data_IF_817197272991
#
_entry.id   IF_817197272991
#
_cell.length_a   1.000
_cell.length_b   1.000
_cell.length_c   1.000
_cell.angle_alpha   90.00
_cell.angle_beta   90.00
_cell.angle_gamma   90.00
#
_symmetry.space_group_name_H-M   'P 1'
#
loop_
_entity.id
_entity.type
_entity.pdbx_description
1 polymer ?
#
# COMPACT_ATOMS: atom_id res chain seq x y z
N UNK A 1 -21.64 25.47 -19.61
CA UNK A 1 -19.89 26.61 -19.95
C UNK A 1 -19.82 27.58 -19.28
N UNK A 2 -19.75 26.94 -17.60
CA UNK A 2 -19.26 27.95 -16.96
C UNK A 2 -17.70 27.76 -16.42
N UNK A 3 -16.82 28.67 -16.15
CA UNK A 3 -15.81 28.93 -15.72
C UNK A 3 -14.60 27.67 -15.55
N UNK A 4 -13.76 27.05 -16.32
CA UNK A 4 -12.54 26.95 -15.97
C UNK A 4 -11.35 27.83 -16.23
N UNK A 5 -11.39 28.96 -15.93
CA UNK A 5 -10.71 30.26 -16.03
C UNK A 5 -9.92 30.85 -14.55
N UNK A 6 -9.66 30.11 -13.57
CA UNK A 6 -9.55 30.80 -11.92
C UNK A 6 -8.42 29.63 -11.60
N UNK A 7 -8.06 28.58 -12.30
CA UNK A 7 -6.60 27.84 -11.93
C UNK A 7 -5.55 27.79 -12.42
N UNK A 8 -5.31 28.53 -13.80
CA UNK A 8 -4.04 28.68 -14.32
C UNK A 8 -3.14 29.33 -13.70
N UNK A 9 -3.76 30.74 -13.19
CA UNK A 9 -2.86 31.54 -12.32
C UNK A 9 -1.79 31.10 -10.88
N UNK A 10 -2.50 30.60 -10.24
CA UNK A 10 -1.28 29.81 -9.27
C UNK A 10 -0.26 29.02 -9.61
N UNK A 11 -0.53 27.90 -10.72
CA UNK A 11 0.66 26.88 -11.48
C UNK A 11 1.72 27.89 -11.57
N UNK A 12 1.25 29.33 -12.67
CA UNK A 12 2.14 30.07 -13.30
C UNK A 12 3.22 30.59 -12.23
N UNK A 13 2.65 30.93 -10.79
CA UNK A 13 3.69 31.87 -9.92
C UNK A 13 4.76 30.84 -9.40
N UNK A 14 4.03 29.57 -8.91
CA UNK A 14 4.65 28.67 -8.18
C UNK A 14 6.17 28.01 -9.14
N UNK A 15 5.62 28.15 -10.58
CA UNK A 15 6.16 27.90 -11.60
C UNK A 15 7.21 28.73 -11.65
N UNK A 16 6.89 30.18 -11.54
CA UNK A 16 8.39 31.33 -11.39
C UNK A 16 9.06 31.38 -10.49
N UNK A 17 8.56 30.71 -8.88
CA UNK A 17 9.89 30.78 -8.01
C UNK A 17 10.19 29.27 -8.11
N UNK A 18 10.03 28.30 -9.27
CA UNK A 18 11.02 27.34 -9.93
C UNK A 18 12.08 27.40 -10.56
N UNK A 19 11.66 28.87 -11.45
CA UNK A 19 12.32 29.50 -12.48
C UNK A 19 13.51 30.42 -11.66
N UNK A 20 13.47 31.08 -10.75
CA UNK A 20 14.30 32.12 -10.00
C UNK A 20 15.12 31.46 -8.91
N UNK A 21 15.01 30.32 -8.73
CA UNK A 21 15.84 29.30 -7.74
C UNK A 21 16.74 28.64 -8.99
N UNK A 22 16.70 28.68 -10.26
CA UNK A 22 17.96 27.67 -11.31
C UNK A 22 17.04 26.42 -11.32
N UNK A 23 15.82 26.20 -11.45
CA UNK A 23 15.37 25.11 -11.11
C UNK A 23 15.09 24.87 -12.62
N UNK A 24 15.32 25.17 -13.47
CA UNK A 24 15.18 24.45 -14.93
C UNK A 24 16.39 23.30 -14.87
N UNK A 25 17.50 23.22 -14.41
CA UNK A 25 18.41 21.99 -14.39
C UNK A 25 17.98 20.88 -13.49
N UNK A 26 16.93 21.04 -12.32
CA UNK A 26 16.52 19.85 -12.05
C UNK A 26 15.67 18.88 -12.34
N UNK A 27 14.87 18.77 -13.61
CA UNK A 27 14.40 17.76 -14.17
C UNK A 27 15.47 17.10 -15.01
N UNK A 28 16.89 17.42 -15.25
CA UNK A 28 17.90 16.45 -15.80
C UNK A 28 18.65 15.56 -14.57
N UNK A 29 18.75 15.93 -13.13
CA UNK A 29 19.19 15.12 -12.36
C UNK A 29 18.24 14.21 -11.52
N UNK A 30 18.13 13.12 -11.61
CA UNK A 30 16.96 11.76 -11.12
C UNK A 30 17.42 11.05 -10.14
N UNK A 31 18.78 11.40 -9.41
CA UNK A 31 18.98 10.99 -8.37
C UNK A 31 18.78 12.57 -7.04
N UNK A 32 18.18 13.58 -6.96
CA UNK A 32 18.44 14.52 -6.57
C UNK A 32 16.92 15.00 -6.20
N UNK A 33 15.74 14.30 -7.03
CA UNK A 33 14.33 14.61 -6.54
C UNK A 33 14.19 14.63 -5.05
N UNK A 34 14.98 13.52 -3.64
CA UNK A 34 14.48 13.39 -2.92
C UNK A 34 16.00 14.20 -1.95
N UNK A 35 15.75 15.37 -2.76
CA UNK A 35 16.88 15.87 -1.58
C UNK A 35 16.12 16.97 -0.17
N UNK A 36 15.53 16.94 0.67
CA UNK A 36 14.92 17.75 1.13
C UNK A 36 15.10 19.07 2.18
N UNK A 37 16.16 19.39 1.74
CA UNK A 37 17.46 20.57 2.46
C UNK A 37 16.81 21.76 1.18
N UNK A 38 16.32 21.47 0.03
CA UNK A 38 15.58 22.42 -1.01
C UNK A 38 14.62 22.96 -0.54
N UNK A 39 13.36 21.79 -0.08
CA UNK A 39 12.34 22.19 -0.17
C UNK A 39 12.43 23.08 1.74
N UNK A 40 13.31 22.48 2.72
CA UNK A 40 13.23 23.47 4.01
C UNK A 40 13.92 24.90 3.26
N UNK A 41 14.93 24.89 2.58
CA UNK A 41 15.18 26.74 2.14
C UNK A 41 14.03 27.17 1.78
N UNK A 42 13.59 26.55 0.70
CA UNK A 42 12.53 27.19 -0.05
C UNK A 42 11.09 27.65 1.41
N UNK A 43 10.75 26.75 1.95
CA UNK A 43 10.05 27.07 2.77
C UNK A 43 10.54 28.38 4.27
N UNK A 44 11.89 28.05 4.35
CA UNK A 44 12.59 29.42 4.96
C UNK A 44 12.11 30.47 4.32
N UNK A 45 12.82 30.51 2.93
CA UNK A 45 12.32 31.68 2.08
C UNK A 45 11.07 32.27 1.98
N UNK A 46 10.08 31.54 1.95
CA UNK A 46 8.76 31.78 1.61
C UNK A 46 8.15 32.46 3.02
N UNK A 47 8.45 31.98 4.37
CA UNK A 47 8.20 32.41 5.39
C UNK A 47 8.90 34.08 5.44
N UNK A 48 10.18 33.72 5.04
CA UNK A 48 10.87 35.62 5.25
C UNK A 48 10.04 36.48 4.60
N UNK A 49 9.55 35.66 3.38
CA UNK A 49 8.36 36.65 2.35
C UNK A 49 6.98 36.76 2.59
N UNK A 50 6.29 35.93 3.44
CA UNK A 50 5.32 36.00 3.72
C UNK A 50 4.60 35.64 2.64
N UNK A 51 5.12 34.57 1.78
CA UNK A 51 4.38 33.89 0.79
C UNK A 51 3.68 32.30 1.26
N UNK A 52 2.55 32.85 2.10
CA UNK A 52 1.74 31.22 2.49
C UNK A 52 2.14 29.89 1.53
N UNK A 53 1.37 30.62 0.19
CA UNK A 53 1.07 29.64 -0.87
C UNK A 53 2.58 28.32 -1.12
N UNK A 54 3.77 29.28 -1.49
CA UNK A 54 5.22 28.98 -1.56
C UNK A 54 5.52 27.48 -0.04
N UNK A 55 4.79 28.11 1.33
CA UNK A 55 4.84 27.82 2.44
C UNK A 55 4.69 26.18 2.45
N UNK A 56 2.97 26.29 2.07
CA UNK A 56 2.28 24.62 1.96
C UNK A 56 2.92 24.24 1.12
N UNK A 57 3.41 24.47 -0.53
CA UNK A 57 4.15 23.64 -2.01
C UNK A 57 5.23 22.59 -0.90
N UNK A 58 6.22 24.29 -0.26
CA UNK A 58 7.39 23.29 0.30
C UNK A 58 6.88 22.16 1.08
N UNK A 59 6.32 22.23 2.16
CA UNK A 59 6.01 21.35 2.94
C UNK A 59 4.89 20.16 3.21
N UNK A 60 4.05 20.09 1.73
CA UNK A 60 3.76 19.26 0.90
C UNK A 60 5.24 18.01 0.86
N UNK A 61 5.79 18.74 -0.43
CA UNK A 61 6.63 18.29 -0.71
C UNK A 61 7.83 17.69 0.04
N UNK A 62 7.96 18.10 1.44
CA UNK A 62 8.35 17.47 2.51
C UNK A 62 8.04 16.07 3.47
N UNK A 63 6.62 16.43 3.20
CA UNK A 63 6.24 15.09 3.83
C UNK A 63 5.95 14.02 2.95
N UNK A 64 5.84 14.05 1.80
CA UNK A 64 6.47 13.37 0.22
C UNK A 64 7.30 12.53 0.55
N UNK A 65 8.50 13.36 0.84
CA UNK A 65 9.90 13.04 0.72
C UNK A 65 9.94 11.76 1.78
N UNK A 66 9.56 12.03 3.17
CA UNK A 66 9.85 11.54 4.00
C UNK A 66 8.48 10.16 4.32
N UNK A 67 7.78 10.50 3.39
CA UNK A 67 6.77 9.45 3.39
C UNK A 67 7.40 8.49 2.30
N UNK A 68 7.78 8.69 1.72
CA UNK A 68 8.93 7.74 0.54
C UNK A 68 10.01 7.11 1.08
N UNK A 69 10.41 7.35 2.30
CA UNK A 69 11.32 7.02 2.85
C UNK A 69 11.35 6.08 4.09
N UNK A 70 9.57 6.07 4.03
CA UNK A 70 9.10 5.10 5.53
C UNK A 70 9.13 6.53 6.80
N UNK A 71 9.30 7.19 6.90
CA UNK A 71 9.42 8.28 7.81
C UNK A 71 8.32 8.63 8.04
N UNK A 72 7.27 7.98 8.73
CA UNK A 72 5.89 8.77 8.77
C UNK A 72 5.56 9.79 9.98
N UNK A 73 6.73 9.57 10.95
CA UNK A 73 6.47 10.50 12.13
C UNK A 73 7.23 12.13 11.50
N UNK A 74 7.69 12.38 11.20
CA UNK A 74 8.81 13.47 10.53
C UNK A 74 7.53 13.88 9.39
N UNK A 75 6.88 13.17 8.39
CA UNK A 75 5.95 13.50 7.17
C UNK A 75 4.52 14.09 8.25
N UNK A 76 4.42 13.49 9.21
CA UNK A 76 3.16 14.01 9.92
C UNK A 76 3.37 15.47 10.26
N UNK A 77 4.63 15.47 10.81
CA UNK A 77 5.39 17.37 11.74
C UNK A 77 4.91 18.54 10.48
N UNK A 78 5.50 17.72 9.20
CA UNK A 78 5.21 18.75 7.87
C UNK A 78 3.60 18.79 7.60
N UNK A 79 2.75 17.98 7.69
CA UNK A 79 1.52 17.72 6.92
C UNK A 79 0.89 18.75 8.15
N UNK A 80 1.26 18.70 9.39
CA UNK A 80 0.49 19.10 10.50
C UNK A 80 0.34 20.47 10.51
N UNK A 81 2.10 21.31 10.58
CA UNK A 81 2.14 22.68 9.77
C UNK A 81 1.81 23.21 8.49
N UNK A 82 1.99 22.22 7.26
CA UNK A 82 0.68 22.23 6.04
C UNK A 82 -0.81 22.92 6.80
N UNK A 83 -0.87 21.65 7.31
CA UNK A 83 -2.52 22.17 7.87
C UNK A 83 -3.31 23.61 8.55
N UNK A 84 -2.01 23.53 9.18
CA UNK A 84 -2.31 25.05 10.44
C UNK A 84 -2.11 26.49 8.78
N UNK A 85 -1.38 26.34 8.10
CA UNK A 85 -1.34 27.23 7.20
C UNK A 85 -2.60 27.18 6.17
N UNK A 86 -3.00 26.45 5.92
CA UNK A 86 -4.08 26.24 4.69
C UNK A 86 -5.07 26.63 5.54
N UNK A 87 -5.21 26.44 6.56
CA UNK A 87 -6.37 26.93 7.08
C UNK A 87 -6.41 28.89 7.51
N UNK A 88 -5.22 29.22 8.16
CA UNK A 88 -5.05 30.57 8.11
C UNK A 88 -5.80 31.22 6.69
N UNK A 89 -5.12 30.53 5.06
CA UNK A 89 -6.06 31.16 4.05
C UNK A 89 -7.23 30.66 3.95
N UNK A 90 -8.07 30.18 4.33
CA UNK A 90 -9.06 29.26 4.24
C UNK A 90 -9.16 28.89 3.07
N UNK A 91 -8.24 28.05 2.33
CA UNK A 91 -8.27 26.43 1.36
C UNK A 91 -8.99 25.52 1.59
N UNK A 92 -9.89 25.40 1.76
CA UNK A 92 -10.60 24.21 2.01
C UNK A 92 -10.38 22.81 1.09
N UNK A 93 -10.17 23.09 -0.38
CA UNK A 93 -9.65 21.96 -1.35
C UNK A 93 -8.37 21.39 -0.18
N UNK A 94 -7.46 22.12 -0.50
CA UNK A 94 -5.74 22.00 0.03
C UNK A 94 -6.54 21.22 1.62
N UNK A 95 -6.71 21.74 2.55
CA UNK A 95 -7.37 21.06 3.89
C UNK A 95 -7.84 19.57 3.78
N UNK A 96 -8.51 19.48 2.58
CA UNK A 96 -9.55 17.79 2.74
C UNK A 96 -8.18 17.28 2.09
N UNK A 97 -7.12 17.68 1.43
CA UNK A 97 -6.36 16.47 0.73
C UNK A 97 -5.35 16.68 2.08
N UNK A 98 -4.52 17.50 2.44
CA UNK A 98 -3.97 17.24 3.92
C UNK A 98 -4.28 16.42 5.06
N UNK A 99 -5.26 16.62 5.09
CA UNK A 99 -6.32 15.43 6.40
C UNK A 99 -6.39 13.93 5.47
N UNK A 100 -6.56 13.97 4.19
CA UNK A 100 -6.11 12.64 3.98
C UNK A 100 -5.19 12.07 3.77
N UNK A 101 -4.16 13.03 3.25
CA UNK A 101 -2.30 12.67 3.55
C UNK A 101 -1.92 12.20 5.24
N UNK A 102 -2.71 13.21 6.32
CA UNK A 102 -2.46 12.52 6.93
C UNK A 102 -3.23 11.37 7.98
N UNK A 103 -3.98 11.04 7.29
CA UNK A 103 -4.85 9.95 7.65
C UNK A 103 -4.22 8.79 7.13
N UNK A 104 -3.76 9.10 5.75
CA UNK A 104 -2.58 7.65 5.23
C UNK A 104 -1.19 7.48 6.21
N UNK A 105 -0.48 8.35 6.62
CA UNK A 105 0.29 8.30 7.09
C UNK A 105 0.23 8.01 8.76
N UNK A 106 -1.13 8.33 9.64
CA UNK A 106 -1.23 8.08 11.03
C UNK A 106 -1.59 6.42 11.00
N UNK A 107 -2.62 5.62 9.44
CA UNK A 107 -2.07 4.33 8.82
C UNK A 107 -1.02 3.65 8.99
N UNK A 108 -0.35 3.75 8.33
CA UNK A 108 1.38 3.82 8.52
C UNK A 108 2.17 3.30 9.55
N UNK A 109 2.19 4.57 10.38
CA UNK A 109 2.22 4.22 11.74
C UNK A 109 1.15 3.00 12.92
N UNK A 110 0.34 2.57 12.57
CA UNK A 110 -0.87 1.73 12.93
C UNK A 110 -1.33 2.57 14.05
N UNK A 111 -1.83 3.93 14.36
CA UNK A 111 -2.32 4.71 14.68
C UNK A 111 -3.99 4.92 13.78
N UNK A 112 -4.67 3.98 14.28
CA UNK A 112 -5.75 4.01 13.57
C UNK A 112 -6.92 4.78 14.14
N UNK A 113 -6.65 4.94 15.48
CA UNK A 113 -7.71 6.44 15.85
C UNK A 113 -7.86 7.87 15.78
N UNK A 114 -6.58 7.75 15.15
CA UNK A 114 -6.12 9.67 15.01
C UNK A 114 -5.95 9.68 13.54
N UNK A 115 -6.05 8.39 12.54
CA UNK A 115 -6.36 8.32 10.94
C UNK A 115 -7.72 8.41 10.73
N UNK A 116 -8.63 7.90 11.83
CA UNK A 116 -10.30 8.07 11.75
C UNK A 116 -10.12 9.38 11.60
N UNK A 117 -10.18 9.81 12.83
CA UNK A 117 -10.19 11.07 13.28
C UNK A 117 -10.06 12.68 12.08
N UNK A 118 -9.14 12.11 11.12
CA UNK A 118 -8.28 13.22 9.86
C UNK A 118 -9.23 12.92 9.00
N UNK A 119 -9.74 11.82 8.69
CA UNK A 119 -10.02 10.87 7.47
C UNK A 119 -11.87 11.42 7.56
N UNK A 120 -12.48 11.06 8.47
CA UNK A 120 -13.79 12.11 9.12
C UNK A 120 -13.69 13.20 9.35
N UNK A 121 -12.62 14.14 9.16
CA UNK A 121 -12.95 15.49 8.94
C UNK A 121 -12.35 16.20 7.89
N UNK A 122 -11.76 15.26 6.70
CA UNK A 122 -11.58 14.69 5.25
C UNK A 122 -12.84 14.74 4.45
N UNK A 123 -13.73 13.75 5.14
CA UNK A 123 -14.45 13.52 4.56
C UNK A 123 -16.17 14.77 4.21
N UNK A 124 -15.93 15.27 6.15
CA UNK A 124 -17.02 16.70 6.26
C UNK A 124 -16.34 17.53 5.49
N UNK A 125 -15.48 18.02 5.03
CA UNK A 125 -15.04 19.16 4.27
C UNK A 125 -15.08 18.71 2.96
N UNK A 126 -14.73 17.24 2.58
CA UNK A 126 -15.16 17.07 1.02
C UNK A 126 -16.83 17.11 0.30
N UNK A 127 -17.62 16.85 1.44
CA UNK A 127 -18.76 17.14 1.53
C UNK A 127 -19.65 18.57 1.17
N UNK A 128 -19.04 19.03 1.96
CA UNK A 128 -19.23 20.26 2.53
C UNK A 128 -19.15 20.96 0.60
N UNK A 129 -17.33 20.85 0.58
CA UNK A 129 -16.70 21.67 -0.99
C UNK A 129 -17.68 20.56 -2.61
N UNK A 130 -18.35 20.24 -2.34
CA UNK A 130 -18.86 18.71 -3.36
C UNK A 130 -17.42 18.37 -3.80
N UNK A 131 -16.23 17.92 -3.19
CA UNK A 131 -15.61 17.44 -4.00
C UNK A 131 -15.16 15.58 -3.79
N UNK A 132 -15.90 15.01 -5.14
CA UNK A 132 -16.24 13.83 -5.55
C UNK A 132 -14.55 13.17 -5.21
N UNK A 133 -13.54 13.39 -5.79
CA UNK A 133 -13.04 12.39 -5.44
C UNK A 133 -12.17 12.52 -4.17
N UNK A 134 -12.31 13.57 -3.14
CA UNK A 134 -11.85 13.39 -1.82
C UNK A 134 -13.03 12.35 -1.56
N UNK A 135 -14.53 12.48 -1.50
CA UNK A 135 -15.13 11.46 -0.86
C UNK A 135 -14.43 10.44 -1.09
N UNK A 136 -14.53 9.78 -2.47
CA UNK A 136 -14.15 8.89 -2.84
C UNK A 136 -12.57 7.89 -2.38
N UNK A 137 -11.78 9.17 -1.56
CA UNK A 137 -10.50 8.65 -1.07
C UNK A 137 -10.72 8.48 0.50
N UNK A 138 -11.66 9.40 1.26
CA UNK A 138 -11.85 9.20 2.78
C UNK A 138 -12.64 7.61 2.48
N UNK A 139 -13.72 7.34 1.58
CA UNK A 139 -14.23 5.91 1.91
C UNK A 139 -13.57 4.95 2.10
N UNK A 140 -12.21 5.03 1.17
CA UNK A 140 -11.20 4.35 0.60
C UNK A 140 -10.16 4.10 1.19
N UNK A 141 -10.07 5.60 2.43
CA UNK A 141 -8.95 5.32 3.53
C UNK A 141 -9.53 5.50 4.79
N UNK A 142 -10.97 5.33 5.27
CA UNK A 142 -11.48 4.76 6.04
C UNK A 142 -11.70 3.09 6.14
N UNK A 143 -12.37 2.93 4.39
CA UNK A 143 -12.50 1.22 4.63
C UNK A 143 -11.20 0.50 5.19
N UNK A 144 -10.19 1.38 4.65
CA UNK A 144 -9.04 0.58 4.90
C UNK A 144 -8.54 0.50 6.40
N UNK A 145 -9.05 1.38 6.59
CA UNK A 145 -8.58 1.66 8.10
C UNK A 145 -9.31 0.97 9.36
N UNK A 146 -10.89 0.69 8.87
CA UNK A 146 -11.60 -0.46 9.63
C UNK A 146 -11.35 -1.88 9.34
N UNK A 147 -10.80 -2.30 8.19
CA UNK A 147 -10.33 -3.30 7.72
C UNK A 147 -8.69 -3.82 8.68
N UNK A 148 -7.92 -3.23 8.83
CA UNK A 148 -6.73 -2.63 10.01
C UNK A 148 -7.43 -3.02 11.70
N UNK A 149 -8.25 -2.38 11.75
CA UNK A 149 -8.95 -2.79 13.03
C UNK A 149 -9.92 -4.10 13.23
N UNK A 150 -9.94 -4.38 12.25
CA UNK A 150 -11.12 -5.99 12.29
C UNK A 150 -12.28 -5.70 11.96
N UNK A 151 -12.35 -4.42 11.78
CA UNK A 151 -13.72 -4.07 11.74
C UNK A 151 -14.35 -4.21 10.53
N UNK A 152 -14.09 -5.55 10.04
CA UNK A 152 -14.71 -5.39 8.47
C UNK A 152 -16.08 -5.28 8.11
N UNK A 153 -17.58 -5.23 8.57
CA UNK A 153 -18.68 -4.84 8.34
C UNK A 153 -18.55 -2.91 8.01
N UNK A 154 -17.79 -2.39 9.16
CA UNK A 154 -17.66 -0.91 8.69
C UNK A 154 -16.75 -1.17 7.88
N UNK A 155 -16.10 -1.49 7.24
CA UNK A 155 -14.82 -1.26 6.55
C UNK A 155 -16.31 -1.61 5.04
N UNK A 156 -16.83 -2.61 4.68
CA UNK A 156 -17.76 -2.83 3.89
C UNK A 156 -18.52 -1.42 3.75
N UNK A 157 -19.06 -1.25 4.32
CA UNK A 157 -19.96 -0.12 3.93
C UNK A 157 -19.51 1.10 3.50
N UNK A 158 -18.23 1.19 4.05
CA UNK A 158 -17.46 2.57 3.64
C UNK A 158 -16.88 2.41 1.81
N UNK A 159 -16.06 0.94 1.66
CA UNK A 159 -15.85 0.50 0.50
C UNK A 159 -17.21 0.49 -1.23
N UNK A 160 -18.14 -0.05 -0.11
CA UNK A 160 -19.65 0.05 -0.84
C UNK A 160 -19.78 1.46 -1.60
N UNK A 161 -19.29 2.42 -0.71
CA UNK A 161 -19.60 3.86 -0.70
C UNK A 161 -18.47 4.56 -1.91
N UNK A 162 -17.49 3.73 -1.34
CA UNK A 162 -16.27 4.13 -2.63
C UNK A 162 -16.88 3.76 -4.32
N UNK A 163 -17.11 2.42 -3.98
CA UNK A 163 -17.59 1.84 -4.81
C UNK A 163 -18.49 2.57 -6.07
N UNK A 164 -19.52 2.98 -5.04
CA UNK A 164 -20.91 3.61 -5.92
C UNK A 164 -20.60 5.07 -6.59
N UNK A 165 -19.02 5.53 -5.91
CA UNK A 165 -18.90 6.78 -6.69
C UNK A 165 -18.06 6.47 -7.63
N UNK A 166 -17.30 5.72 -7.81
CA UNK A 166 -16.16 5.25 -8.59
C UNK A 166 -17.18 4.86 -9.82
N UNK A 167 -18.33 4.05 -10.09
CA UNK A 167 -19.06 3.45 -10.68
C UNK A 167 -20.19 5.06 -11.77
N UNK A 168 -20.12 5.62 -11.08
CA UNK A 168 -21.09 7.13 -10.91
C UNK A 168 -19.93 7.81 -11.58
N UNK A 169 -18.67 8.29 -11.76
CA UNK A 169 -17.58 9.21 -12.30
C UNK A 169 -17.17 8.11 -13.63
N UNK A 170 -16.99 7.14 -13.58
CA UNK A 170 -16.68 6.27 -14.45
C UNK A 170 -15.29 5.93 -14.07
N UNK A 171 -14.90 5.92 -13.05
CA UNK A 171 -13.42 5.24 -12.37
C UNK A 171 -13.52 4.33 -12.57
N UNK A 172 -13.25 3.37 -13.71
CA UNK A 172 -12.92 2.10 -13.47
C UNK A 172 -11.39 1.44 -12.20
N UNK A 173 -10.48 2.30 -12.34
CA UNK A 173 -9.34 1.34 -11.50
C UNK A 173 -9.75 1.86 -10.43
N UNK A 174 -10.25 2.99 -9.59
CA UNK A 174 -11.17 2.86 -8.47
C UNK A 174 -12.48 2.01 -8.14
N UNK A 175 -13.12 1.30 -8.93
CA UNK A 175 -13.88 0.27 -8.86
C UNK A 175 -12.87 -0.91 -9.28
N UNK A 176 -12.30 -0.98 -9.53
CA UNK A 176 -11.47 -2.49 -9.02
C UNK A 176 -10.98 -2.05 -8.23
N UNK A 177 -10.70 -1.12 -7.66
CA UNK A 177 -9.85 -1.45 -6.62
C UNK A 177 -10.62 -1.54 -5.26
N UNK A 178 -12.01 -1.11 -5.12
CA UNK A 178 -12.67 -1.07 -4.06
C UNK A 178 -13.33 -2.68 -3.88
N UNK A 179 -13.81 -3.09 -5.02
CA UNK A 179 -14.04 -4.22 -5.03
C UNK A 179 -12.86 -5.06 -4.75
N UNK A 180 -12.00 -5.00 -4.85
CA UNK A 180 -10.98 -6.13 -4.58
C UNK A 180 -10.69 -5.80 -2.83
N UNK A 181 -11.10 -4.66 -2.06
CA UNK A 181 -10.94 -4.42 -1.31
C UNK A 181 -12.29 -4.96 -0.31
N UNK A 182 -13.12 -4.84 -0.94
CA UNK A 182 -14.64 -5.48 -0.49
C UNK A 182 -14.26 -6.73 -0.46
N UNK A 183 -13.69 -7.56 -1.42
CA UNK A 183 -13.58 -9.52 -1.56
C UNK A 183 -12.48 -9.41 -0.25
N UNK A 184 -11.41 -8.76 0.28
CA UNK A 184 -10.89 -8.63 1.60
C UNK A 184 -12.05 -8.56 2.62
N UNK A 185 -12.49 -7.31 2.73
CA UNK A 185 -13.45 -7.96 4.01
C UNK A 185 -14.33 -8.78 3.94
N UNK A 186 -15.04 -9.41 2.78
CA UNK A 186 -16.03 -10.10 2.98
C UNK A 186 -15.12 -11.98 3.37
N UNK A 187 -14.27 -11.62 3.10
CA UNK A 187 -13.33 -13.23 3.04
C UNK A 187 -12.77 -12.96 4.66
N UNK A 188 -12.88 -12.34 5.24
CA UNK A 188 -12.03 -12.05 6.50
C UNK A 188 -13.76 -12.43 7.67
N UNK A 189 -14.91 -12.07 6.70
CA UNK A 189 -15.95 -12.38 7.90
C UNK A 189 -16.63 -14.01 7.38
N UNK A 190 -15.32 -14.71 6.43
CA UNK A 190 -16.16 -16.06 6.37
C UNK A 190 -17.01 -15.89 4.93
N UNK A 191 -17.23 -14.62 4.15
CA UNK A 191 -18.43 -14.80 3.03
C UNK A 191 -17.56 -15.22 2.19
N UNK A 192 -16.74 -16.46 1.73
CA UNK A 192 -16.26 -16.69 0.64
C UNK A 192 -16.65 -16.56 -0.48
N UNK A 193 -17.94 -16.69 -0.97
CA UNK A 193 -18.58 -16.70 -1.86
C UNK A 193 -18.88 -15.19 -2.94
N UNK A 194 -18.97 -14.41 -1.67
CA UNK A 194 -18.88 -12.83 -1.93
C UNK A 194 -17.32 -12.63 -2.48
N UNK A 195 -16.37 -12.41 -1.95
CA UNK A 195 -15.30 -12.21 -1.90
C UNK A 195 -14.87 -13.13 -3.09
N UNK A 196 -15.17 -14.48 -3.39
CA UNK A 196 -14.25 -14.79 -4.88
C UNK A 196 -15.31 -14.19 -6.32
N UNK A 197 -16.49 -13.47 -5.61
CA UNK A 197 -17.07 -13.20 -7.00
C UNK A 197 -16.64 -11.68 -7.27
N UNK A 198 -16.49 -10.93 -5.82
CA UNK A 198 -15.41 -9.70 -5.90
C UNK A 198 -14.22 -9.18 -6.49
N UNK A 199 -13.70 -10.56 -6.54
CA UNK A 199 -11.84 -10.34 -6.83
C UNK A 199 -11.98 -10.47 -7.94
N UNK A 200 -12.83 -11.68 -8.82
CA UNK A 200 -12.89 -11.83 -9.92
C UNK A 200 -13.63 -9.99 -11.21
N UNK A 201 -14.74 -9.94 -10.53
CA UNK A 201 -15.05 -8.73 -10.62
C UNK A 201 -14.43 -7.79 -11.06
N UNK A 202 -13.35 -7.58 -10.15
CA UNK A 202 -12.19 -6.57 -10.02
C UNK A 202 -10.76 -6.87 -11.32
N UNK A 203 -10.87 -8.02 -10.67
CA UNK A 203 -9.72 -8.95 -11.91
C UNK A 203 -9.75 -8.68 -13.61
N UNK A 204 -11.06 -8.63 -13.52
CA UNK A 204 -11.99 -8.83 -14.86
C UNK A 204 -11.54 -7.04 -15.47
N UNK A 205 -12.09 -5.97 -14.56
CA UNK A 205 -11.71 -4.45 -14.75
C UNK A 205 -10.16 -4.33 -15.02
N UNK A 206 -9.36 -5.07 -14.10
CA UNK A 206 -7.39 -5.22 -14.71
C UNK A 206 -7.40 -5.48 -15.23
N UNK A 207 -7.90 -6.61 -16.17
CA UNK A 207 -7.60 -7.34 -17.22
C UNK A 207 -7.12 -6.25 -18.85
N UNK A 208 -9.07 -5.93 -18.22
CA UNK A 208 -9.39 -4.91 -19.83
C UNK A 208 -8.99 -3.58 -20.13
N UNK A 209 -8.09 -3.01 -18.67
CA UNK A 209 -8.31 -1.89 -18.77
C UNK A 209 -6.46 -1.73 -18.85
N UNK A 210 -5.55 -2.71 -18.34
CA UNK A 210 -3.83 -2.95 -18.78
C UNK A 210 -3.20 -4.48 -19.34
N UNK A 211 -4.21 -4.94 -19.86
CA UNK A 211 -3.69 -6.21 -20.05
C UNK A 211 -3.24 -7.45 -18.91
N UNK A 212 -3.39 -8.52 -18.92
CA UNK A 212 -3.22 -9.80 -18.31
C UNK A 212 -1.86 -9.74 -17.97
N UNK A 213 -0.47 -8.96 -17.73
CA UNK A 213 0.42 -8.88 -17.49
C UNK A 213 0.34 -7.80 -16.40
N UNK A 214 -0.41 -6.95 -16.16
CA UNK A 214 -0.06 -5.75 -15.39
C UNK A 214 0.21 -6.05 -13.57
N UNK A 215 1.03 -5.23 -12.90
CA UNK A 215 0.70 -5.36 -11.38
C UNK A 215 -0.71 -5.56 -10.90
N UNK A 216 -1.56 -5.01 -10.83
CA UNK A 216 -2.74 -4.69 -10.51
C UNK A 216 -3.94 -6.13 -11.14
N UNK A 217 -3.35 -7.02 -11.90
CA UNK A 217 -3.84 -8.19 -12.15
C UNK A 217 -3.01 -9.39 -11.62
N UNK A 218 -2.05 -9.16 -11.04
CA UNK A 218 -1.19 -9.83 -10.21
C UNK A 218 -1.56 -9.90 -9.04
N UNK A 219 -1.78 -8.22 -8.11
CA UNK A 219 -2.86 -8.39 -7.05
C UNK A 219 -4.13 -9.14 -6.92
N UNK A 220 -4.54 -8.95 -7.70
CA UNK A 220 -5.97 -9.28 -7.67
C UNK A 220 -6.08 -11.69 -7.95
N UNK A 221 -4.74 -11.75 -8.18
CA UNK A 221 -4.93 -13.27 -8.71
C UNK A 221 -4.22 -13.62 -7.33
N UNK A 222 -3.44 -12.49 -7.09
CA UNK A 222 -2.59 -13.24 -5.34
C UNK A 222 -3.84 -13.63 -4.36
N UNK A 223 -5.10 -12.25 -4.39
CA UNK A 223 -6.16 -12.51 -3.16
C UNK A 223 -6.37 -13.75 -3.43
N UNK A 224 -7.16 -14.13 -4.86
CA UNK A 224 -8.07 -15.20 -5.45
C UNK A 224 -7.26 -16.32 -5.12
N UNK A 225 -5.83 -16.41 -5.26
CA UNK A 225 -4.99 -17.26 -4.35
C UNK A 225 -4.91 -18.00 -3.07
N UNK A 226 -5.09 -16.64 -2.23
CA UNK A 226 -5.01 -16.57 -0.71
C UNK A 226 -6.38 -17.29 -0.48
N UNK A 227 -7.65 -17.24 -1.06
CA UNK A 227 -8.81 -17.06 -0.82
C UNK A 227 -8.90 -18.90 -0.83
N UNK A 228 -8.54 -19.42 -2.59
CA UNK A 228 -8.40 -20.83 -2.70
C UNK A 228 -7.86 -21.19 -1.78
N UNK A 229 -7.01 -21.19 -1.21
CA UNK A 229 -5.86 -22.17 -0.51
C UNK A 229 -6.43 -21.26 1.27
N UNK A 230 -7.08 -20.40 1.63
CA UNK A 230 -8.01 -20.68 3.06
C UNK A 230 -9.17 -21.99 2.48
N UNK A 231 -9.23 -22.05 1.61
CA UNK A 231 -10.98 -23.23 0.97
C UNK A 231 -10.28 -24.36 1.16
N UNK A 232 -9.24 -24.68 1.07
CA UNK A 232 -8.40 -25.98 0.73
C UNK A 232 -8.18 -26.19 -0.69
N UNK A 233 -8.77 -25.44 -1.29
CA UNK A 233 -8.65 -25.58 -3.02
C UNK A 233 -7.45 -25.37 -3.49
N UNK A 234 -6.26 -26.12 -3.28
CA UNK A 234 -5.21 -26.01 -3.38
C UNK A 234 -4.58 -26.24 -5.14
N UNK A 235 -5.33 -27.12 -5.81
CA UNK A 235 -5.28 -27.12 -7.13
C UNK A 235 -5.63 -26.07 -7.83
N UNK A 236 -6.47 -25.19 -7.70
CA UNK A 236 -6.88 -23.83 -8.23
C UNK A 236 -5.89 -22.59 -7.12
N UNK A 237 -6.10 -22.41 -6.43
CA UNK A 237 -4.70 -21.57 -6.01
C UNK A 237 -3.38 -21.69 -6.81
N UNK A 238 -2.53 -22.82 -7.21
CA UNK A 238 -1.54 -23.29 -6.95
C UNK A 238 -1.20 -22.07 -8.69
N UNK A 239 -1.75 -22.62 -9.58
CA UNK A 239 -1.29 -21.66 -11.05
C UNK A 239 -1.93 -19.85 -11.19
N UNK A 240 -2.52 -19.95 -9.78
CA UNK A 240 -2.46 -18.33 -9.61
C UNK A 240 -1.31 -17.78 -8.91
N UNK A 241 -0.93 -18.27 -8.18
CA UNK A 241 0.68 -17.67 -7.34
C UNK A 241 1.58 -17.92 -8.30
N UNK A 242 1.67 -18.77 -9.51
CA UNK A 242 3.00 -19.01 -10.39
C UNK A 242 2.63 -18.44 -11.14
N UNK A 243 1.18 -18.04 -12.06
CA UNK A 243 1.17 -16.31 -12.74
C UNK A 243 0.96 -15.06 -12.33
N UNK A 244 0.96 -14.95 -10.81
CA UNK A 244 1.44 -14.09 -10.12
C UNK A 244 3.05 -13.50 -10.07
N UNK A 245 3.92 -14.99 -9.38
CA UNK A 245 4.99 -14.56 -10.09
C UNK A 245 5.65 -14.32 -11.36
N UNK A 246 5.16 -14.64 -12.35
CA UNK A 246 6.05 -14.44 -13.63
C UNK A 246 5.39 -13.20 -13.82
N UNK A 247 4.05 -12.54 -13.65
CA UNK A 247 4.26 -10.92 -13.93
C UNK A 247 4.94 -10.26 -13.01
N UNK A 248 4.97 -10.36 -11.49
CA UNK A 248 6.06 -9.58 -10.82
C UNK A 248 6.98 -9.77 -11.09
N UNK A 249 8.26 -10.91 -11.16
CA UNK A 249 8.99 -11.01 -11.75
C UNK A 249 9.53 -10.32 -12.70
N UNK A 250 8.66 -10.51 -14.37
CA UNK A 250 8.92 -10.13 -15.36
C UNK A 250 8.54 -7.86 -15.29
N UNK A 251 7.47 -7.81 -14.84
CA UNK A 251 7.44 -6.31 -14.13
C UNK A 251 7.92 -5.30 -13.14
N UNK A 252 8.59 -6.33 -11.87
CA UNK A 252 8.86 -5.61 -10.85
C UNK A 252 10.77 -5.84 -10.94
N UNK A 253 11.10 -6.91 -10.99
CA UNK A 253 12.28 -8.13 -11.12
C UNK A 253 12.15 -8.46 -10.50
N UNK A 254 13.49 -9.80 -10.04
CA UNK A 254 13.38 -10.42 -9.21
C UNK A 254 13.78 -10.62 -7.89
N UNK A 255 14.38 -9.87 -7.33
CA UNK A 255 14.46 -9.21 -6.54
C UNK A 255 13.51 -8.00 -5.46
N UNK A 256 12.55 -8.06 -6.05
CA UNK A 256 11.38 -7.45 -5.72
C UNK A 256 10.38 -7.86 -3.95
N UNK A 257 10.50 -7.09 -3.57
CA UNK A 257 9.84 -7.52 -2.15
C UNK A 257 8.45 -8.40 -2.29
N UNK A 258 7.84 -7.64 -3.60
CA UNK A 258 6.27 -8.65 -3.69
C UNK A 258 6.76 -9.86 -4.83
N UNK A 259 7.92 -10.28 -5.10
CA UNK A 259 8.24 -11.08 -5.41
C UNK A 259 8.29 -12.31 -4.58
N UNK A 260 9.61 -11.93 -3.10
CA UNK A 260 9.48 -12.93 -1.83
C UNK A 260 8.19 -13.02 -1.35
N UNK A 261 7.49 -11.93 -1.44
CA UNK A 261 6.33 -12.29 -0.82
C UNK A 261 5.47 -13.64 -1.26
N UNK A 262 5.27 -13.36 -2.92
CA UNK A 262 4.28 -14.41 -3.43
C UNK A 262 5.39 -15.82 -3.48
N UNK A 263 6.39 -15.74 -3.30
CA UNK A 263 7.47 -16.98 -3.33
C UNK A 263 7.14 -17.75 -2.06
N UNK A 264 6.69 -17.12 -0.79
CA UNK A 264 6.40 -17.56 0.32
C UNK A 264 4.89 -18.07 0.72
N UNK A 265 4.19 -17.48 -0.51
CA UNK A 265 2.92 -18.20 -0.26
C UNK A 265 2.55 -19.41 -1.25
N UNK A 266 3.71 -19.42 -2.20
CA UNK A 266 3.33 -20.64 -2.99
C UNK A 266 4.30 -21.30 -2.30
N UNK A 267 5.22 -21.12 -1.33
CA UNK A 267 5.96 -21.86 -0.70
C UNK A 267 4.68 -22.41 0.61
N UNK A 268 4.02 -21.61 1.32
CA UNK A 268 3.06 -22.11 2.06
C UNK A 268 1.95 -22.81 1.41
N UNK A 269 1.58 -23.35 0.34
CA UNK A 269 0.80 -23.39 -0.19
C UNK A 269 1.43 -24.82 -0.73
N UNK A 270 2.79 -25.12 -1.27
CA UNK A 270 3.35 -26.70 -1.05
C UNK A 270 3.69 -27.32 0.16
N UNK A 271 3.87 -26.68 1.22
CA UNK A 271 3.84 -27.21 2.30
C UNK A 271 2.43 -27.96 2.98
N UNK A 272 1.42 -27.23 2.57
CA UNK A 272 0.06 -27.45 3.64
C UNK A 272 -0.49 -28.82 2.43
N UNK A 273 0.45 -29.14 1.43
CA UNK A 273 -0.25 -30.11 0.54
C UNK A 273 0.76 -31.30 0.83
N UNK A 274 2.01 -31.21 1.94
CA UNK A 274 2.64 -32.19 1.92
C UNK A 274 4.18 -32.03 1.03
N UNK A 275 4.62 -31.11 0.12
CA UNK A 275 5.27 -31.07 -0.97
C UNK A 275 6.14 -30.13 -0.67
N UNK A 276 7.11 -30.96 0.84
CA UNK A 276 8.37 -30.49 0.85
C UNK A 276 9.64 -29.94 0.23
N UNK A 277 9.78 -30.71 -0.85
CA UNK A 277 10.65 -30.53 -2.16
C UNK A 277 10.75 -29.44 -2.63
N UNK A 278 9.26 -29.36 -3.08
CA UNK A 278 8.89 -28.10 -3.68
C UNK A 278 8.82 -26.93 -3.04
N UNK A 279 8.12 -26.54 -1.68
CA UNK A 279 8.48 -25.49 -1.01
C UNK A 279 9.88 -24.77 -0.14
N UNK A 280 10.55 -25.72 0.06
CA UNK A 280 11.90 -25.50 0.03
C UNK A 280 12.90 -24.56 -0.28
N UNK A 281 13.01 -24.94 -1.47
CA UNK A 281 13.99 -23.61 -2.76
C UNK A 281 12.88 -21.96 -2.57
N UNK A 282 11.73 -22.41 -2.42
CA UNK A 282 10.67 -21.10 -2.65
C UNK A 282 11.25 -20.45 -1.62
N UNK A 283 11.06 -20.91 -0.22
CA UNK A 283 11.34 -20.01 0.85
C UNK A 283 13.07 -19.43 1.54
N UNK A 284 13.70 -20.27 0.67
CA UNK A 284 15.86 -20.27 0.04
C UNK A 284 15.50 -19.37 -0.54
N UNK A 285 14.42 -18.65 -1.75
CA UNK A 285 14.81 -17.64 -2.37
C UNK A 285 14.33 -16.66 -1.84
N UNK A 286 12.88 -16.83 -1.22
CA UNK A 286 12.21 -15.68 -0.54
C UNK A 286 12.95 -14.81 0.42
N UNK A 287 13.92 -15.46 1.28
CA UNK A 287 14.23 -14.97 2.72
C UNK A 287 15.57 -13.95 2.16
N UNK A 288 16.57 -14.37 1.46
CA UNK A 288 16.94 -13.55 1.24
C UNK A 288 16.97 -11.95 0.59
N UNK A 289 16.26 -12.01 -0.56
CA UNK A 289 15.72 -10.83 -1.42
C UNK A 289 15.05 -9.92 0.20
N UNK A 290 14.13 -10.74 0.83
CA UNK A 290 13.55 -9.73 2.08
C UNK A 290 14.45 -9.16 2.47
N UNK A 291 15.57 -9.73 3.23
CA UNK A 291 16.66 -9.28 4.09
C UNK A 291 17.15 -8.17 3.37
N UNK A 292 17.38 -8.24 1.95
CA UNK A 292 18.66 -7.14 1.45
C UNK A 292 17.44 -6.04 1.04
N UNK A 293 16.27 -6.04 1.20
CA UNK A 293 14.84 -5.00 0.95
C UNK A 293 14.32 -4.29 1.66
N UNK A 294 14.20 -5.20 3.14
CA UNK A 294 13.42 -4.22 4.46
C UNK A 294 14.33 -4.46 5.54
N UNK A 295 15.79 -4.80 5.10
CA UNK A 295 16.75 -5.17 6.80
C UNK A 295 15.79 -6.56 7.17
N UNK A 296 16.92 -6.83 8.12
CA UNK A 296 17.04 -8.51 8.76
C UNK A 296 16.15 -8.47 9.81
N UNK A 297 15.35 -7.32 10.31
CA UNK A 297 14.40 -7.47 11.99
C UNK A 297 13.25 -7.00 11.06
N UNK A 298 12.81 -7.05 10.18
CA UNK A 298 11.63 -6.67 9.22
C UNK A 298 10.57 -7.61 9.73
N UNK A 299 9.13 -7.38 10.21
CA UNK A 299 8.47 -8.60 10.50
C UNK A 299 8.10 -9.28 9.59
N UNK A 300 8.42 -9.29 8.06
CA UNK A 300 7.80 -10.03 7.08
C UNK A 300 8.65 -11.43 6.96
N UNK A 301 10.34 -10.95 7.51
CA UNK A 301 10.81 -11.73 7.08
C UNK A 301 11.53 -12.78 8.29
N UNK A 302 10.57 -12.01 9.57
CA UNK A 302 10.15 -13.12 10.91
C UNK A 302 9.10 -14.21 10.23
N UNK A 303 7.78 -13.52 9.58
CA UNK A 303 7.14 -14.64 9.17
C UNK A 303 7.48 -15.27 8.08
N UNK A 304 8.24 -15.24 7.22
CA UNK A 304 9.12 -15.66 6.43
C UNK A 304 9.49 -16.95 7.15
N UNK A 305 10.56 -16.53 7.92
CA UNK A 305 11.59 -17.67 8.71
C UNK A 305 10.63 -18.56 9.43
N UNK A 306 9.66 -18.36 10.10
CA UNK A 306 8.77 -19.30 11.02
C UNK A 306 8.01 -20.16 10.20
N UNK A 307 7.87 -19.67 8.86
CA UNK A 307 7.03 -20.12 8.22
C UNK A 307 7.80 -21.63 7.69
N UNK A 308 9.25 -21.12 7.43
CA UNK A 308 9.99 -21.92 6.83
C UNK A 308 10.70 -22.76 7.70
N UNK A 309 10.49 -22.41 8.96
CA UNK A 309 11.47 -23.40 10.05
C UNK A 309 9.99 -24.58 10.21
N UNK A 310 8.61 -23.99 10.58
CA UNK A 310 7.85 -25.13 10.49
C UNK A 310 7.88 -25.89 9.52
N UNK A 311 7.38 -25.34 8.21
CA UNK A 311 8.15 -26.58 7.28
C UNK A 311 9.13 -27.90 7.50
N UNK A 312 10.50 -27.36 7.81
CA UNK A 312 11.47 -27.95 8.39
C UNK A 312 10.83 -28.90 9.14
N UNK A 313 10.00 -28.48 10.31
CA UNK A 313 10.05 -29.33 11.47
C UNK A 313 9.14 -30.48 11.21
N UNK A 314 8.57 -30.33 9.93
CA UNK A 314 7.86 -31.69 9.20
C UNK A 314 8.95 -32.75 8.79
N UNK A 315 10.28 -32.28 8.81
CA UNK A 315 11.04 -33.63 7.96
C UNK A 315 11.78 -34.29 9.20
N UNK A 316 12.09 -35.61 8.94
CA UNK A 316 12.71 -36.88 9.75
C UNK A 316 13.81 -36.08 10.73
N UNK A 317 13.97 -36.06 11.81
CA UNK A 317 15.16 -36.68 12.74
C UNK A 317 16.25 -36.33 11.73
N UNK A 318 16.73 -37.71 11.37
CA UNK A 318 17.93 -38.02 10.34
C UNK A 318 18.39 -37.05 9.15
N UNK A 319 17.45 -36.31 8.72
CA UNK A 319 17.32 -35.16 7.16
C UNK A 319 17.75 -34.36 8.13
N UNK A 320 17.15 -33.84 9.07
CA UNK A 320 17.77 -32.63 10.23
C UNK A 320 18.89 -32.38 10.74
N UNK A 321 19.48 -33.70 11.05
CA UNK A 321 20.62 -33.54 11.79
C UNK A 321 21.68 -33.71 10.84
N UNK A 322 21.50 -34.04 9.78
CA UNK A 322 22.48 -34.07 8.24
C UNK A 322 22.78 -32.90 7.91
N UNK A 323 21.99 -31.76 7.97
CA UNK A 323 21.84 -30.47 7.31
C UNK A 323 21.50 -29.50 8.39
N UNK A 324 21.48 -29.59 9.85
CA UNK A 324 21.69 -28.35 10.71
C UNK A 324 22.47 -28.76 11.70
N UNK A 325 23.07 -27.47 12.62
CA UNK A 325 23.56 -27.73 13.98
C UNK A 325 22.75 -28.47 14.57
N UNK A 326 22.89 -29.16 16.22
CA UNK A 326 22.06 -29.05 17.21
C UNK A 326 21.34 -28.00 17.71
N UNK A 327 21.93 -26.99 18.03
CA UNK A 327 21.01 -25.66 18.36
C UNK A 327 19.93 -25.37 17.63
N UNK A 328 20.08 -25.50 16.23
CA UNK A 328 18.86 -25.07 15.67
C UNK A 328 18.10 -26.19 15.02
N UNK A 329 18.33 -27.50 15.31
CA UNK A 329 17.58 -28.68 15.38
C UNK A 329 16.65 -28.80 16.52
N UNK A 330 17.19 -28.26 17.81
CA UNK A 330 16.26 -28.41 19.01
C UNK A 330 14.98 -26.82 18.60
N UNK A 331 15.70 -26.12 18.28
CA UNK A 331 14.45 -25.00 17.86
C UNK A 331 13.59 -25.44 16.84
N UNK A 332 13.92 -26.13 15.62
CA UNK A 332 12.84 -26.68 14.71
C UNK A 332 12.32 -27.37 14.82
N UNK A 333 12.61 -28.60 15.57
CA UNK A 333 12.00 -29.59 16.88
C UNK A 333 10.36 -29.25 17.79
N UNK A 334 10.95 -27.57 18.52
CA UNK A 334 10.38 -27.28 19.26
C UNK A 334 8.96 -26.39 18.46
N UNK A 335 8.56 -26.39 16.98
CA UNK A 335 7.72 -26.18 16.57
C UNK A 335 7.19 -26.92 15.94
N UNK A 336 7.18 -28.08 16.36
CA UNK A 336 6.49 -29.18 15.71
C UNK A 336 4.99 -29.80 16.83
N UNK A 337 4.71 -28.61 17.80
CA UNK A 337 3.63 -28.32 18.90
C UNK A 337 3.22 -27.28 19.27
N UNK A 338 3.69 -26.48 18.49
CA UNK A 338 3.17 -25.02 18.64
C UNK A 338 1.79 -24.61 17.58
#
# INVERSE_FOLDING_TARGET
MIQIHKNQTNSAQASNYETELNLENFDQIAPKKHNPKIYQKLFKKAQDIGDKQSEVFALSRLAMIYQSWGQYREAIQYLQQQLVIIREINDRYSEANTLGNLGAAYQSLGQYQEAIAHLQEQLAIAQEIGDILALANAFGNLGITYQFLGQYQQAIEYFQKQLEIAQQIGDKTSEANALSNLGISYKYQGDFYQAESLFLQGLKIHEELFGGNNPSVASNLNNLAILYQDQGKYAEAEPLYQRVLEIWEKQLGKEHPDVATNLNNLAALYHAQGKYAEAEPLYQRAIPILIATLGENHPNIQTVRKNYFRMLSQLPDEELSQRFPPEMIEYIQSLRHA
#
